data_IF_129835469750
#
_entry.id   IF_129835469750
#
_cell.length_a   1.000
_cell.length_b   1.000
_cell.length_c   1.000
_cell.angle_alpha   90.00
_cell.angle_beta   90.00
_cell.angle_gamma   90.00
#
_symmetry.space_group_name_H-M   'P 1'
#
loop_
_entity.id
_entity.type
_entity.pdbx_description
1 polymer ?
#
# COMPACT_ATOMS: atom_id res chain seq x y z
N UNK A 1 46.40 -42.00 9.69
CA UNK A 1 45.81 -42.71 10.52
C UNK A 1 44.94 -42.29 11.08
N UNK A 2 44.00 -42.82 11.63
CA UNK A 2 42.60 -42.11 12.52
C UNK A 2 41.58 -42.08 11.83
N UNK A 3 40.84 -43.08 11.16
CA UNK A 3 39.30 -43.14 11.21
C UNK A 3 38.48 -42.52 11.93
N UNK A 4 37.42 -41.30 11.66
CA UNK A 4 36.33 -41.66 12.35
C UNK A 4 35.13 -40.78 11.89
N UNK A 5 33.87 -40.57 10.73
CA UNK A 5 33.16 -42.26 11.32
C UNK A 5 31.76 -41.35 11.45
N UNK A 6 31.80 -41.51 10.27
CA UNK A 6 29.95 -41.23 9.61
C UNK A 6 28.71 -42.03 10.81
N UNK A 7 28.28 -41.28 11.45
CA UNK A 7 27.03 -41.96 12.13
C UNK A 7 25.51 -41.30 11.43
N UNK A 8 25.48 -42.91 10.72
CA UNK A 8 24.15 -43.32 10.10
C UNK A 8 23.04 -43.97 11.16
N UNK A 9 22.03 -43.02 11.70
CA UNK A 9 21.07 -43.44 12.72
C UNK A 9 19.76 -44.31 12.05
N UNK A 10 20.26 -45.42 11.89
CA UNK A 10 19.23 -46.64 11.08
C UNK A 10 17.55 -46.00 11.83
N UNK A 11 16.56 -46.00 11.25
CA UNK A 11 15.12 -46.08 11.79
C UNK A 11 15.22 -47.62 11.35
N UNK A 12 14.63 -48.31 12.92
CA UNK A 12 14.18 -49.66 13.00
C UNK A 12 12.84 -49.35 13.39
N UNK A 13 11.91 -49.77 12.33
CA UNK A 13 10.93 -49.73 12.15
C UNK A 13 10.42 -50.97 12.55
N UNK A 14 10.16 -51.01 13.76
CA UNK A 14 9.52 -52.75 14.13
C UNK A 14 8.00 -53.16 13.91
N UNK A 15 6.98 -53.84 12.92
CA UNK A 15 5.77 -54.05 13.01
C UNK A 15 5.77 -55.00 13.38
N UNK A 16 4.40 -54.50 14.35
CA UNK A 16 3.74 -55.90 15.16
C UNK A 16 2.43 -55.85 14.66
N UNK A 17 1.79 -56.89 14.41
CA UNK A 17 0.63 -56.89 13.76
C UNK A 17 -0.76 -56.95 15.08
N UNK A 18 -2.16 -56.10 14.73
CA UNK A 18 -3.81 -57.16 15.03
C UNK A 18 -4.35 -55.77 16.07
N UNK A 19 -5.52 -55.42 15.37
CA UNK A 19 -6.88 -56.11 15.57
C UNK A 19 -7.09 -54.17 15.99
N UNK A 20 -8.38 -53.88 15.57
CA UNK A 20 -9.55 -53.37 15.75
C UNK A 20 -9.74 -52.01 16.30
N UNK A 21 -10.42 -51.32 15.21
CA UNK A 21 -11.21 -49.94 15.39
C UNK A 21 -11.48 -49.53 16.86
N UNK A 22 -10.95 -48.46 17.32
CA UNK A 22 -11.27 -47.48 18.02
C UNK A 22 -11.11 -45.85 17.98
N UNK A 23 -11.69 -44.60 17.47
CA UNK A 23 -11.09 -43.69 17.26
C UNK A 23 -10.41 -42.83 18.70
N UNK A 24 -8.89 -42.26 17.99
CA UNK A 24 -8.20 -41.86 18.40
C UNK A 24 -8.44 -40.21 18.74
N UNK A 25 -8.60 -39.23 19.63
CA UNK A 25 -8.07 -37.95 19.42
C UNK A 25 -6.36 -37.96 19.67
N UNK A 26 -5.78 -37.23 18.87
CA UNK A 26 -4.55 -36.64 19.32
C UNK A 26 -4.62 -35.30 20.01
N UNK A 27 -3.93 -35.21 20.89
CA UNK A 27 -3.79 -34.56 22.48
C UNK A 27 -2.27 -33.99 22.38
N UNK A 28 -1.84 -33.41 21.75
CA UNK A 28 -0.34 -32.63 21.50
C UNK A 28 0.04 -31.41 22.53
N UNK A 29 0.52 -32.24 23.87
CA UNK A 29 1.30 -31.52 25.10
C UNK A 29 2.41 -31.07 24.64
N UNK A 30 2.53 -29.64 24.22
CA UNK A 30 4.29 -29.20 23.71
C UNK A 30 4.36 -28.60 25.44
N UNK A 31 5.86 -29.11 25.59
CA UNK A 31 5.91 -28.69 26.73
C UNK A 31 6.82 -26.97 27.03
N UNK A 32 5.93 -25.85 27.14
CA UNK A 32 6.28 -24.56 27.30
C UNK A 32 7.85 -24.59 28.37
N UNK A 33 9.06 -24.50 28.70
CA UNK A 33 9.75 -23.77 29.55
C UNK A 33 9.56 -22.44 29.24
N UNK A 34 9.43 -21.54 30.76
CA UNK A 34 9.14 -20.11 30.75
C UNK A 34 10.32 -19.54 30.59
N UNK A 35 9.81 -18.36 29.54
CA UNK A 35 10.69 -16.77 29.62
C UNK A 35 9.73 -16.34 30.05
N UNK A 36 10.22 -14.70 30.49
CA UNK A 36 9.04 -14.16 31.14
C UNK A 36 8.45 -12.83 29.79
N UNK A 37 7.26 -13.01 29.94
CA UNK A 37 6.18 -11.75 30.26
C UNK A 37 6.45 -10.25 29.37
N UNK A 38 5.38 -10.19 28.15
CA UNK A 38 4.64 -8.90 27.99
C UNK A 38 3.57 -9.19 27.25
N UNK A 39 2.38 -9.94 27.66
CA UNK A 39 0.80 -9.34 27.64
C UNK A 39 0.29 -9.21 25.88
N UNK A 40 -0.16 -10.21 26.13
CA UNK A 40 -1.16 -10.37 24.62
C UNK A 40 -2.81 -10.08 25.16
N UNK A 41 -3.87 -9.70 24.99
CA UNK A 41 -4.79 -10.01 25.11
C UNK A 41 -5.58 -10.76 23.26
N UNK A 42 -6.04 -11.49 23.84
CA UNK A 42 -7.14 -12.32 23.03
C UNK A 42 -8.91 -12.04 22.90
N UNK A 43 -9.05 -11.22 22.33
CA UNK A 43 -10.83 -11.24 21.88
C UNK A 43 -11.17 -12.89 21.55
N UNK A 44 -12.52 -13.20 22.51
CA UNK A 44 -12.95 -14.26 22.32
C UNK A 44 -14.20 -13.88 21.52
N UNK A 45 -14.17 -14.64 20.16
CA UNK A 45 -15.34 -14.98 19.60
C UNK A 45 -15.69 -16.31 20.26
N UNK A 46 -17.36 -16.09 20.69
CA UNK A 46 -18.48 -17.05 20.96
C UNK A 46 -19.07 -17.26 19.77
N UNK A 47 -18.71 -18.37 18.72
CA UNK A 47 -19.69 -19.01 17.99
C UNK A 47 -20.25 -19.81 18.50
N UNK A 48 -21.62 -19.85 18.52
CA UNK A 48 -23.16 -20.86 18.91
C UNK A 48 -23.22 -21.51 17.76
N UNK A 49 -22.32 -22.92 17.16
CA UNK A 49 -23.00 -23.72 16.13
C UNK A 49 -23.99 -24.23 16.94
N UNK A 50 -25.76 -23.80 16.52
CA UNK A 50 -26.76 -24.90 16.60
C UNK A 50 -26.57 -25.88 15.12
N UNK A 51 -26.76 -27.21 15.62
CA UNK A 51 -26.59 -28.03 14.98
C UNK A 51 -28.45 -28.35 14.61
N UNK A 52 -28.83 -27.88 13.21
CA UNK A 52 -30.25 -28.64 13.01
C UNK A 52 -29.93 -29.12 11.51
N UNK A 53 -30.45 -30.11 11.58
CA UNK A 53 -30.76 -31.16 10.70
C UNK A 53 -32.10 -31.01 9.98
N UNK A 54 -32.03 -30.52 8.74
CA UNK A 54 -32.61 -30.61 7.85
C UNK A 54 -32.62 -30.61 6.42
N UNK A 55 -32.65 -30.87 5.20
CA UNK A 55 -32.47 -30.37 3.87
C UNK A 55 -33.67 -30.09 3.05
N UNK A 56 -33.92 -28.22 3.03
CA UNK A 56 -34.86 -28.10 2.65
C UNK A 56 -35.30 -26.34 2.85
N UNK A 57 -34.43 -25.51 2.92
CA UNK A 57 -34.90 -24.03 3.02
C UNK A 57 -34.07 -23.52 2.16
N UNK A 58 -33.53 -22.30 1.01
CA UNK A 58 -32.66 -21.61 0.72
C UNK A 58 -33.03 -20.21 1.16
N UNK A 59 -32.21 -20.38 2.71
CA UNK A 59 -32.05 -18.93 3.46
C UNK A 59 -31.24 -17.59 2.83
N UNK A 60 -31.88 -17.05 2.27
CA UNK A 60 -30.93 -15.39 1.94
C UNK A 60 -30.20 -14.81 2.52
N UNK A 61 -28.68 -14.83 2.48
CA UNK A 61 -28.52 -13.50 3.52
C UNK A 61 -28.02 -12.76 2.82
N UNK A 62 -28.63 -11.77 3.45
CA UNK A 62 -28.31 -10.09 3.47
C UNK A 62 -27.36 -9.91 4.20
N UNK A 63 -25.86 -9.51 3.92
CA UNK A 63 -24.87 -8.72 4.80
C UNK A 63 -25.30 -7.40 4.81
N UNK A 64 -25.63 -6.97 5.85
CA UNK A 64 -25.67 -5.45 6.06
C UNK A 64 -24.30 -5.01 6.74
N UNK A 65 -23.41 -4.78 6.15
CA UNK A 65 -22.36 -3.84 7.32
C UNK A 65 -22.51 -2.74 7.84
N UNK A 66 -22.77 -1.99 9.22
CA UNK A 66 -23.27 -0.87 9.67
C UNK A 66 -21.51 -0.26 9.92
N UNK A 67 -21.82 0.97 9.67
CA UNK A 67 -19.88 1.53 10.40
C UNK A 67 -20.31 1.96 12.05
N UNK A 68 -19.52 0.91 13.13
CA UNK A 68 -19.23 1.78 14.11
C UNK A 68 -18.80 2.67 14.33
N UNK A 69 -19.67 3.42 15.28
CA UNK A 69 -18.78 4.92 15.65
C UNK A 69 -18.27 4.58 16.82
N UNK A 70 -16.67 5.33 16.83
CA UNK A 70 -15.89 5.22 18.38
C UNK A 70 -16.56 6.51 19.57
N UNK A 71 -16.92 5.24 20.29
CA UNK A 71 -17.44 5.59 21.85
C UNK A 71 -16.34 6.73 22.75
N UNK A 72 -16.52 8.27 22.96
CA UNK A 72 -15.25 8.69 23.62
C UNK A 72 -14.97 8.25 24.92
N UNK A 73 -13.97 8.43 24.82
CA UNK A 73 -13.36 8.40 26.53
C UNK A 73 -12.40 7.74 26.88
N UNK A 74 -10.75 8.23 26.71
CA UNK A 74 -9.87 8.67 27.89
C UNK A 74 -8.86 9.28 27.40
N UNK A 75 -8.20 10.49 27.83
CA UNK A 75 -6.70 10.95 27.40
C UNK A 75 -5.75 9.93 28.76
N UNK A 76 -5.39 9.41 27.49
CA UNK A 76 -3.97 8.59 28.02
C UNK A 76 -2.78 9.65 27.42
N UNK A 77 -1.73 10.01 28.04
CA UNK A 77 -1.30 11.17 28.09
C UNK A 77 0.30 10.64 27.52
N UNK A 78 0.66 10.32 26.07
CA UNK A 78 1.62 9.71 25.37
C UNK A 78 2.50 10.87 24.86
N UNK A 79 3.66 10.82 26.38
CA UNK A 79 5.18 11.36 26.07
C UNK A 79 5.60 11.39 25.63
N UNK A 80 5.72 12.13 23.95
CA UNK A 80 6.91 12.35 22.63
C UNK A 80 8.26 11.87 23.29
N UNK A 81 8.92 10.71 23.20
CA UNK A 81 10.34 10.82 23.04
C UNK A 81 10.64 11.42 21.49
N UNK A 82 10.91 12.82 21.28
CA UNK A 82 11.31 13.36 20.86
C UNK A 82 12.95 13.87 21.00
N UNK A 83 14.20 12.39 20.23
CA UNK A 83 15.20 13.38 20.07
C UNK A 83 15.70 14.31 19.71
N UNK A 84 16.15 15.18 21.08
CA UNK A 84 16.75 16.46 20.93
C UNK A 84 18.05 16.50 20.00
N UNK A 85 17.95 17.01 18.50
CA UNK A 85 19.71 17.41 18.43
C UNK A 85 20.06 18.19 18.79
N UNK A 86 21.13 18.41 19.12
CA UNK A 86 21.50 19.79 19.99
C UNK A 86 21.78 20.63 19.14
N UNK A 87 21.94 21.53 18.86
CA UNK A 87 22.36 22.89 18.19
C UNK A 87 22.58 23.84 19.41
N UNK A 88 24.05 24.02 19.68
CA UNK A 88 24.52 25.00 20.26
C UNK A 88 24.20 26.95 20.01
N UNK A 89 24.77 27.31 20.70
CA UNK A 89 25.29 28.90 20.77
C UNK A 89 23.73 29.91 20.46
N UNK A 90 23.97 30.43 21.94
CA UNK A 90 23.44 31.61 22.57
C UNK A 90 23.55 32.08 23.87
N UNK A 91 23.89 32.83 24.30
CA UNK A 91 24.76 32.99 25.67
C UNK A 91 23.86 33.22 26.77
N UNK A 92 24.68 32.72 28.14
CA UNK A 92 23.66 32.33 29.68
C UNK A 92 23.02 34.12 29.91
N UNK A 93 22.40 33.73 30.46
CA UNK A 93 21.32 34.87 31.38
C UNK A 93 21.82 35.27 32.50
N UNK A 94 22.36 36.96 32.06
CA UNK A 94 22.68 37.34 33.88
C UNK A 94 21.51 38.06 34.60
N UNK A 95 21.90 37.10 35.98
CA UNK A 95 20.80 37.91 36.78
C UNK A 95 21.30 39.31 36.90
N UNK A 96 20.03 40.20 37.36
CA UNK A 96 19.45 41.50 37.70
C UNK A 96 18.02 41.17 38.68
N UNK A 97 18.27 41.31 39.83
CA UNK A 97 17.62 41.55 41.03
C UNK A 97 16.54 42.64 41.01
N UNK A 98 15.34 42.77 41.35
CA UNK A 98 14.00 43.36 41.00
C UNK A 98 14.67 45.28 41.46
N UNK A 99 14.31 46.18 40.79
CA UNK A 99 13.97 47.53 41.77
C UNK A 99 12.51 48.02 41.08
N UNK A 100 11.88 48.33 42.18
CA UNK A 100 10.47 48.78 42.03
C UNK A 100 10.66 50.32 41.57
N UNK A 101 9.65 50.60 40.42
CA UNK A 101 9.11 51.90 40.37
C UNK A 101 7.91 52.47 39.01
N UNK A 102 7.30 52.28 38.90
CA UNK A 102 6.32 52.98 38.21
C UNK A 102 5.92 52.30 36.71
N UNK A 103 4.83 51.82 37.13
CA UNK A 103 3.47 51.42 36.16
C UNK A 103 3.43 52.62 35.13
N UNK A 104 4.08 52.97 34.27
CA UNK A 104 4.05 53.89 32.80
C UNK A 104 3.18 52.47 32.12
N UNK A 105 1.71 52.76 32.26
CA UNK A 105 0.77 52.10 31.52
C UNK A 105 0.79 53.12 29.82
N UNK A 106 2.04 52.46 28.92
CA UNK A 106 2.04 53.27 27.62
C UNK A 106 0.84 52.88 26.65
N UNK A 107 -0.08 53.53 26.32
CA UNK A 107 -0.92 53.37 25.78
C UNK A 107 -0.72 52.88 24.13
N UNK A 108 -0.75 51.72 23.64
CA UNK A 108 -0.07 50.86 22.81
C UNK A 108 -0.73 52.52 21.64
N UNK A 109 -0.55 52.67 20.78
CA UNK A 109 -1.10 53.20 19.61
C UNK A 109 -1.75 52.30 18.45
N UNK A 110 -2.94 52.43 18.09
CA UNK A 110 -3.93 51.98 17.28
C UNK A 110 -2.97 50.96 16.21
N UNK A 111 -2.16 51.93 15.27
CA UNK A 111 -0.95 51.11 14.47
C UNK A 111 -0.01 50.24 14.78
N UNK A 112 0.25 50.32 16.06
CA UNK A 112 1.39 49.18 17.31
C UNK A 112 -0.01 47.88 17.16
N UNK A 113 -0.74 48.59 17.77
CA UNK A 113 -2.37 47.06 18.03
C UNK A 113 -2.49 46.27 16.78
N UNK A 114 -2.82 47.07 15.85
CA UNK A 114 -2.59 45.91 14.30
C UNK A 114 -1.63 45.46 13.69
N UNK A 115 -0.32 46.13 14.00
CA UNK A 115 0.72 45.23 13.99
C UNK A 115 0.71 44.05 14.87
N UNK A 116 0.93 44.05 16.28
CA UNK A 116 0.30 42.83 16.86
C UNK A 116 -0.64 41.77 16.51
N UNK A 117 -2.16 42.09 15.87
CA UNK A 117 -2.81 41.09 15.44
C UNK A 117 -2.41 40.51 14.08
N UNK A 118 -1.77 41.59 13.02
CA UNK A 118 -1.34 41.14 11.94
C UNK A 118 -0.45 39.67 12.40
N UNK A 119 0.48 40.04 13.33
CA UNK A 119 1.48 39.23 13.96
C UNK A 119 1.28 37.77 14.41
N UNK A 120 -0.12 38.02 14.65
CA UNK A 120 -0.10 37.02 16.39
C UNK A 120 -0.93 36.08 15.18
N UNK A 121 -2.06 36.47 13.81
CA UNK A 121 -2.71 35.91 12.70
C UNK A 121 -1.40 34.99 11.90
N UNK A 122 -0.15 35.75 11.13
CA UNK A 122 0.64 35.58 10.76
C UNK A 122 1.37 33.93 11.22
N UNK A 123 1.58 34.37 12.56
CA UNK A 123 1.91 33.30 13.82
C UNK A 123 1.40 31.75 13.67
N UNK A 124 -0.22 32.09 13.46
CA UNK A 124 -1.41 30.99 13.44
C UNK A 124 -1.55 30.48 11.85
N UNK A 125 -1.31 31.38 10.59
CA UNK A 125 -1.02 30.52 9.49
C UNK A 125 0.28 29.66 9.58
N UNK A 126 1.11 30.34 10.11
CA UNK A 126 2.79 29.63 9.84
C UNK A 126 2.84 28.17 10.20
N UNK A 127 1.84 28.09 11.84
CA UNK A 127 1.69 26.91 12.52
C UNK A 127 0.99 26.16 11.51
N UNK A 128 -0.13 26.38 11.32
CA UNK A 128 -1.07 25.51 10.23
C UNK A 128 -0.46 25.14 9.15
N UNK A 129 0.48 25.70 8.55
CA UNK A 129 1.12 25.32 7.38
C UNK A 129 2.34 24.49 7.68
N UNK A 130 3.15 24.46 8.83
CA UNK A 130 3.70 23.82 9.17
C UNK A 130 3.23 22.12 9.68
N UNK A 131 1.92 22.13 10.43
CA UNK A 131 1.37 21.17 10.51
C UNK A 131 0.87 20.58 9.49
N UNK A 132 0.66 21.17 8.57
CA UNK A 132 -0.01 20.68 7.11
C UNK A 132 1.15 19.90 6.44
N UNK A 133 2.23 20.72 6.21
CA UNK A 133 3.20 19.96 5.46
C UNK A 133 3.85 18.59 6.29
N UNK A 134 4.17 18.88 8.09
CA UNK A 134 4.22 17.66 8.74
C UNK A 134 3.67 16.68 8.20
N UNK A 135 2.37 16.76 7.62
CA UNK A 135 1.58 15.78 7.67
C UNK A 135 1.55 15.06 6.32
N UNK A 136 1.55 16.30 4.96
CA UNK A 136 2.58 15.82 3.52
C UNK A 136 3.08 15.06 4.10
N UNK A 137 4.54 15.29 4.39
CA UNK A 137 5.74 14.67 4.53
C UNK A 137 5.68 13.22 4.90
N UNK A 138 4.82 12.78 5.93
CA UNK A 138 4.15 11.99 6.98
C UNK A 138 3.21 10.86 5.51
N UNK A 139 2.04 11.39 5.14
CA UNK A 139 1.56 10.33 3.68
C UNK A 139 2.61 10.44 2.74
N UNK A 140 3.43 10.96 2.18
CA UNK A 140 4.30 10.70 1.08
C UNK A 140 5.20 9.45 1.64
N UNK A 141 5.63 9.43 2.59
CA UNK A 141 6.36 8.34 3.34
C UNK A 141 5.45 6.95 3.35
N UNK A 142 4.20 6.79 3.92
CA UNK A 142 3.59 6.10 3.24
C UNK A 142 2.90 5.56 2.38
N UNK A 143 3.11 6.43 1.23
CA UNK A 143 2.69 6.10 -0.10
C UNK A 143 3.82 5.20 -0.54
N UNK A 144 5.39 6.14 -0.27
CA UNK A 144 6.66 5.30 -0.52
C UNK A 144 7.05 3.92 -0.13
N UNK A 145 6.38 3.93 1.37
CA UNK A 145 6.31 2.36 2.15
C UNK A 145 5.63 1.70 1.38
N UNK A 146 4.30 1.81 1.36
CA UNK A 146 3.74 0.65 0.16
C UNK A 146 3.71 0.27 -1.26
N UNK A 147 4.18 1.28 -1.86
CA UNK A 147 4.83 1.38 -3.31
C UNK A 147 6.28 -0.06 -3.16
N UNK A 148 7.08 0.44 -1.97
CA UNK A 148 7.88 -0.61 -2.25
C UNK A 148 7.89 -1.97 -1.43
N UNK A 149 6.55 -1.74 -0.79
CA UNK A 149 6.06 -3.50 0.11
C UNK A 149 5.39 -3.67 -1.48
N UNK A 150 4.57 -3.17 -2.43
CA UNK A 150 4.17 -3.77 -3.74
C UNK A 150 5.45 -4.47 -4.54
N UNK A 151 6.68 -3.38 -4.72
CA UNK A 151 7.76 -3.90 -5.60
C UNK A 151 7.99 -5.18 -5.02
N UNK A 152 8.27 -5.60 -3.19
CA UNK A 152 8.53 -6.72 -2.69
C UNK A 152 7.62 -7.97 -3.16
N UNK A 153 6.44 -8.15 -3.18
CA UNK A 153 5.40 -8.66 -3.36
C UNK A 153 5.03 -9.41 -4.30
N UNK A 154 5.49 -8.43 -5.76
CA UNK A 154 5.81 -8.88 -7.14
C UNK A 154 6.99 -9.58 -7.37
N UNK A 155 8.03 -9.35 -6.68
CA UNK A 155 9.27 -10.17 -6.33
C UNK A 155 8.80 -11.71 -6.10
N UNK A 156 8.56 -11.89 -4.95
CA UNK A 156 7.85 -13.13 -4.47
C UNK A 156 7.09 -13.96 -5.45
N UNK A 157 5.97 -12.90 -5.89
CA UNK A 157 5.07 -13.65 -6.82
C UNK A 157 5.32 -14.09 -8.31
N UNK A 158 6.96 -13.64 -8.45
CA UNK A 158 7.30 -14.10 -9.64
C UNK A 158 8.37 -15.14 -9.66
N UNK A 159 8.55 -15.60 -8.19
CA UNK A 159 9.43 -16.68 -8.06
C UNK A 159 8.25 -17.34 -7.87
N UNK A 160 7.33 -17.76 -7.26
CA UNK A 160 6.24 -18.85 -7.05
C UNK A 160 5.87 -19.41 -7.85
N UNK A 161 5.34 -18.18 -9.30
CA UNK A 161 5.19 -18.56 -10.61
C UNK A 161 5.92 -19.18 -10.94
N UNK A 162 7.27 -19.43 -10.78
CA UNK A 162 8.17 -20.25 -11.85
C UNK A 162 8.22 -21.29 -11.58
N UNK A 163 8.46 -21.32 -10.02
CA UNK A 163 8.48 -22.76 -8.61
C UNK A 163 7.07 -23.20 -9.17
N UNK A 164 6.12 -22.71 -9.42
CA UNK A 164 4.52 -23.83 -10.12
C UNK A 164 5.11 -24.09 -11.44
N UNK A 165 5.31 -23.47 -12.38
CA UNK A 165 5.74 -23.55 -13.68
C UNK A 165 6.70 -25.01 -13.70
N UNK A 166 7.93 -25.33 -12.89
CA UNK A 166 8.37 -26.38 -12.84
C UNK A 166 7.58 -27.64 -11.93
N UNK A 167 6.74 -27.37 -11.16
CA UNK A 167 6.12 -28.57 -10.72
C UNK A 167 5.07 -28.96 -11.65
N UNK A 168 4.19 -27.88 -12.17
CA UNK A 168 3.78 -28.26 -13.84
C UNK A 168 4.28 -29.32 -14.78
N UNK A 169 5.60 -28.94 -15.30
CA UNK A 169 6.35 -29.34 -15.57
C UNK A 169 6.67 -31.02 -14.93
N UNK A 170 7.13 -31.17 -14.36
CA UNK A 170 7.16 -32.37 -13.71
C UNK A 170 6.15 -33.16 -13.28
N UNK A 171 4.77 -32.44 -13.31
CA UNK A 171 3.48 -33.50 -13.70
C UNK A 171 3.34 -33.85 -14.62
N UNK A 172 3.65 -33.18 -15.66
CA UNK A 172 3.82 -33.09 -17.03
C UNK A 172 4.31 -34.63 -17.68
N UNK A 173 5.68 -34.66 -16.77
CA UNK A 173 6.47 -35.84 -16.77
C UNK A 173 5.75 -36.76 -16.39
N UNK A 174 5.61 -37.16 -15.13
CA UNK A 174 4.96 -37.99 -14.34
C UNK A 174 3.77 -38.62 -15.02
N UNK A 175 2.67 -37.56 -15.61
CA UNK A 175 1.41 -38.64 -16.53
C UNK A 175 2.05 -38.38 -17.88
N UNK A 176 3.15 -38.78 -18.56
CA UNK A 176 3.35 -38.97 -19.77
C UNK A 176 4.06 -40.20 -19.28
N UNK A 177 4.20 -40.71 -18.37
CA UNK A 177 5.05 -42.28 -17.75
C UNK A 177 4.29 -42.96 -18.09
N UNK A 178 4.27 -44.35 -18.41
CA UNK A 178 3.46 -45.14 -17.83
C UNK A 178 2.46 -45.79 -16.30
N UNK A 179 1.56 -45.20 -16.56
CA UNK A 179 0.73 -45.94 -15.25
C UNK A 179 0.78 -47.08 -14.75
N UNK A 180 1.47 -46.81 -13.12
CA UNK A 180 1.72 -48.30 -12.60
C UNK A 180 0.70 -49.08 -12.56
N UNK A 181 0.63 -50.25 -11.97
CA UNK A 181 -0.26 -51.21 -11.89
C UNK A 181 -1.19 -50.47 -10.28
N UNK A 182 -2.37 -50.62 -10.44
CA UNK A 182 -2.88 -50.62 -9.01
C UNK A 182 -3.25 -48.69 -9.02
N UNK A 183 -2.21 -48.15 -9.80
CA UNK A 183 -2.82 -46.59 -9.63
C UNK A 183 -3.87 -46.35 -9.62
N UNK A 184 -4.07 -45.64 -8.31
CA UNK A 184 -5.70 -44.55 -8.10
C UNK A 184 -6.36 -44.09 -9.03
N UNK A 185 -7.49 -43.85 -8.96
CA UNK A 185 -8.52 -42.90 -9.92
C UNK A 185 -9.07 -42.56 -9.23
N UNK A 186 -9.46 -40.97 -9.15
CA UNK A 186 -9.76 -39.87 -9.31
C UNK A 186 -11.00 -39.44 -10.14
N UNK A 187 -12.15 -39.08 -9.63
CA UNK A 187 -13.13 -38.84 -10.72
C UNK A 187 -13.07 -39.46 -12.64
N UNK A 188 -12.34 -40.60 -12.47
CA UNK A 188 -12.10 -40.76 -13.21
C UNK A 188 -10.54 -41.19 -14.12
N UNK A 189 -9.69 -40.00 -13.43
CA UNK A 189 -8.76 -39.93 -13.48
C UNK A 189 -7.91 -40.25 -13.11
N UNK A 190 -6.32 -40.93 -13.70
CA UNK A 190 -5.65 -41.32 -13.12
C UNK A 190 -4.82 -40.06 -11.87
N UNK A 191 -4.37 -40.60 -10.78
CA UNK A 191 -4.01 -39.33 -10.16
C UNK A 191 -2.68 -38.57 -10.50
N UNK A 192 -1.92 -39.39 -11.42
CA UNK A 192 -1.20 -38.60 -11.92
C UNK A 192 -1.58 -37.29 -13.30
N UNK A 193 -2.62 -37.70 -13.99
CA UNK A 193 -3.78 -36.81 -14.86
C UNK A 193 -4.40 -35.89 -14.21
N UNK A 194 -4.70 -36.19 -13.15
CA UNK A 194 -5.48 -35.27 -12.03
C UNK A 194 -4.69 -34.14 -11.66
N UNK A 195 -3.04 -34.66 -11.21
CA UNK A 195 -2.71 -33.59 -10.49
C UNK A 195 -2.17 -32.82 -11.78
N UNK A 196 -1.47 -32.91 -12.81
CA UNK A 196 -1.49 -31.94 -13.63
C UNK A 196 -2.60 -31.17 -13.93
N UNK A 197 -3.66 -31.69 -13.56
CA UNK A 197 -4.87 -30.62 -14.68
C UNK A 197 -5.05 -29.55 -13.36
N UNK A 198 -4.99 -29.92 -11.68
CA UNK A 198 -4.70 -29.05 -10.80
C UNK A 198 -3.81 -27.92 -10.68
N UNK A 199 -2.47 -28.76 -10.94
CA UNK A 199 -1.71 -27.28 -11.57
C UNK A 199 -1.83 -26.60 -11.94
N UNK A 200 -2.12 -26.82 -13.23
CA UNK A 200 -2.55 -26.51 -14.39
C UNK A 200 -3.54 -25.60 -14.03
N UNK A 201 -4.93 -25.62 -13.28
CA UNK A 201 -5.50 -24.46 -13.12
C UNK A 201 -5.21 -23.69 -12.22
N UNK A 202 -4.39 -23.92 -11.21
CA UNK A 202 -3.63 -23.10 -10.09
C UNK A 202 -2.58 -21.86 -11.46
N UNK A 203 -1.62 -22.94 -11.92
CA UNK A 203 -0.58 -21.77 -12.67
C UNK A 203 -1.82 -20.55 -13.33
N UNK A 204 -2.72 -21.24 -13.84
CA UNK A 204 -3.64 -19.95 -14.92
C UNK A 204 -4.65 -19.05 -14.18
N UNK A 205 -4.95 -19.61 -12.62
CA UNK A 205 -5.32 -18.75 -11.77
C UNK A 205 -4.09 -17.76 -11.35
N UNK A 206 -3.18 -18.33 -10.85
CA UNK A 206 -2.31 -17.40 -10.99
C UNK A 206 -1.64 -16.49 -11.46
N UNK A 207 -1.69 -17.02 -12.91
CA UNK A 207 -1.14 -16.01 -14.32
C UNK A 207 -1.73 -14.96 -14.43
N UNK A 208 -3.54 -15.59 -14.30
CA UNK A 208 -4.46 -13.89 -14.31
C UNK A 208 -4.59 -13.17 -13.53
N UNK A 209 -3.97 -13.16 -12.35
CA UNK A 209 -3.87 -12.65 -11.10
C UNK A 209 -2.77 -11.51 -11.38
N UNK A 210 -1.14 -12.35 -11.78
CA UNK A 210 -0.22 -11.39 -12.42
C UNK A 210 -0.48 -10.79 -13.54
N UNK A 211 -1.34 -10.95 -14.64
CA UNK A 211 -1.69 -9.83 -15.44
C UNK A 211 -2.30 -8.74 -15.38
N UNK A 212 -3.25 -8.75 -14.16
CA UNK A 212 -4.32 -8.23 -13.68
C UNK A 212 -3.33 -7.23 -13.21
N UNK A 213 -2.31 -7.22 -11.89
CA UNK A 213 -1.48 -6.42 -11.51
C UNK A 213 -0.64 -6.13 -12.13
N UNK A 214 -0.38 -6.79 -13.19
CA UNK A 214 0.86 -5.84 -14.12
C UNK A 214 0.06 -5.09 -15.38
N UNK A 215 -1.44 -4.98 -15.40
CA UNK A 215 -2.21 -4.06 -16.06
C UNK A 215 -2.41 -2.87 -15.20
N UNK A 216 -2.52 -2.51 -14.12
CA UNK A 216 -2.23 -1.60 -12.86
C UNK A 216 -1.18 -0.80 -12.57
N UNK A 217 0.15 -1.37 -13.71
CA UNK A 217 1.17 -0.52 -13.15
C UNK A 217 1.07 0.47 -13.85
N UNK A 218 2.19 2.05 -12.96
CA UNK A 218 2.25 2.70 -13.79
C UNK A 218 3.43 2.88 -14.63
N UNK A 219 2.48 3.48 -15.88
CA UNK A 219 3.79 4.21 -17.03
C UNK A 219 4.16 5.35 -17.11
N UNK A 220 5.51 5.88 -17.54
CA UNK A 220 5.75 7.35 -17.86
C UNK A 220 5.56 7.52 -19.39
N UNK A 221 4.61 8.82 -19.34
CA UNK A 221 4.32 9.12 -20.37
C UNK A 221 4.54 10.64 -20.67
N UNK A 222 5.24 10.98 -21.43
CA UNK A 222 5.69 12.23 -21.96
C UNK A 222 4.31 13.22 -23.03
N UNK A 223 4.22 14.04 -22.51
CA UNK A 223 2.68 14.80 -22.32
C UNK A 223 3.76 16.49 -22.85
N UNK A 224 3.54 17.04 -24.27
CA UNK A 224 3.79 17.99 -24.53
C UNK A 224 2.42 19.15 -25.13
N UNK A 225 3.09 20.16 -25.09
CA UNK A 225 1.99 21.74 -25.22
C UNK A 225 3.40 22.40 -26.05
N UNK A 226 2.90 22.83 -26.98
CA UNK A 226 3.15 23.57 -28.50
C UNK A 226 2.66 24.70 -28.20
N UNK A 227 3.72 26.36 -28.32
CA UNK A 227 3.25 27.77 -28.55
C UNK A 227 4.00 28.30 -27.63
N UNK A 228 3.64 29.49 -27.44
CA UNK A 228 4.15 30.78 -27.06
C UNK A 228 3.36 31.22 -25.83
N UNK A 229 4.41 30.98 -24.45
CA UNK A 229 4.07 30.73 -23.07
C UNK A 229 5.19 30.78 -22.50
N UNK A 230 5.63 31.69 -21.63
CA UNK A 230 6.58 31.61 -20.69
C UNK A 230 6.29 30.35 -19.45
N UNK A 231 5.30 29.61 -18.67
CA UNK A 231 5.04 29.30 -18.15
C UNK A 231 3.66 28.07 -18.53
N UNK A 232 4.25 26.91 -18.20
CA UNK A 232 2.91 25.72 -18.73
C UNK A 232 2.66 24.83 -17.79
N UNK A 233 2.04 24.52 -17.30
CA UNK A 233 1.60 23.23 -16.20
C UNK A 233 -0.09 22.28 -17.10
N UNK A 234 0.63 21.25 -16.73
CA UNK A 234 -0.65 20.00 -17.19
C UNK A 234 -1.33 19.95 -15.45
N UNK A 235 -2.93 20.49 -15.92
CA UNK A 235 -3.85 20.01 -14.79
C UNK A 235 -4.43 18.29 -15.44
N UNK A 236 -5.07 17.73 -14.26
CA UNK A 236 -6.05 16.77 -14.82
C UNK A 236 -6.81 15.97 -13.71
N UNK A 237 -7.59 15.23 -14.35
CA UNK A 237 -8.39 13.96 -13.28
C UNK A 237 -7.50 13.04 -12.76
N UNK A 238 -5.82 12.71 -13.07
CA UNK A 238 -5.25 11.71 -12.55
C UNK A 238 -4.99 12.37 -11.07
N UNK A 239 -4.97 13.83 -10.82
CA UNK A 239 -4.92 13.99 -9.46
C UNK A 239 -6.32 14.33 -8.78
N UNK A 240 -7.21 15.09 -9.40
CA UNK A 240 -8.33 15.19 -8.58
C UNK A 240 -8.36 16.59 -9.36
N UNK A 241 -7.42 17.70 -10.17
CA UNK A 241 -7.29 18.46 -10.79
C UNK A 241 -7.05 19.56 -9.52
N UNK A 242 -5.83 19.00 -8.44
CA UNK A 242 -5.35 19.37 -7.55
C UNK A 242 -4.08 20.57 -7.67
N UNK A 243 -2.83 20.20 -7.88
CA UNK A 243 -1.86 20.40 -8.15
C UNK A 243 -0.93 20.62 -9.60
N UNK A 244 -1.33 19.64 -10.54
CA UNK A 244 -0.80 19.55 -11.69
C UNK A 244 0.65 19.29 -11.87
N UNK A 245 1.43 19.31 -12.65
CA UNK A 245 2.78 19.26 -13.09
C UNK A 245 2.98 20.23 -14.13
N UNK A 246 4.58 21.04 -13.40
CA UNK A 246 5.20 21.80 -14.35
C UNK A 246 5.73 21.49 -15.47
N UNK A 247 5.18 21.94 -16.43
CA UNK A 247 6.29 21.38 -17.59
C UNK A 247 7.49 22.31 -17.90
N UNK A 248 8.41 21.46 -18.37
CA UNK A 248 10.13 21.92 -18.55
C UNK A 248 9.65 22.54 -20.44
N UNK A 249 10.38 23.68 -20.65
CA UNK A 249 10.60 24.42 -21.94
C UNK A 249 12.05 23.97 -22.63
N UNK A 250 11.51 22.91 -23.89
CA UNK A 250 12.36 22.75 -24.85
C UNK A 250 12.30 23.83 -25.81
N UNK A 251 14.05 24.56 -25.99
CA UNK A 251 13.92 25.56 -27.26
C UNK A 251 14.29 24.81 -28.05
N UNK A 252 12.96 25.15 -29.08
CA UNK A 252 12.67 24.43 -30.23
C UNK A 252 12.25 26.25 -31.47
N UNK A 253 13.57 27.21 -31.66
CA UNK A 253 13.40 28.02 -32.89
C UNK A 253 12.43 29.37 -31.86
N UNK A 254 11.11 29.62 -33.33
CA UNK A 254 10.07 30.68 -32.87
C UNK A 254 8.77 30.26 -32.38
N UNK A 255 8.92 28.66 -32.10
CA UNK A 255 7.55 28.24 -31.00
C UNK A 255 8.25 27.36 -30.04
N UNK A 256 7.88 27.76 -28.90
CA UNK A 256 8.35 27.05 -27.24
C UNK A 256 7.58 25.89 -27.52
N UNK A 257 8.19 24.60 -27.46
CA UNK A 257 7.76 23.18 -26.66
C UNK A 257 7.85 22.92 -25.22
N UNK A 258 7.00 22.80 -24.82
CA UNK A 258 6.59 22.58 -23.68
C UNK A 258 6.73 20.96 -23.05
N UNK A 259 7.85 20.15 -22.60
CA UNK A 259 6.92 18.67 -22.05
C UNK A 259 6.87 18.22 -20.36
N UNK A 260 6.44 17.34 -20.18
CA UNK A 260 6.62 17.18 -18.68
C UNK A 260 6.11 15.48 -19.34
N UNK A 261 6.72 14.51 -18.08
CA UNK A 261 6.84 13.04 -18.29
C UNK A 261 5.77 12.85 -16.68
N UNK A 262 4.50 12.11 -17.11
CA UNK A 262 4.16 11.87 -16.20
C UNK A 262 3.70 10.76 -16.08
N UNK A 263 4.02 10.02 -14.56
CA UNK A 263 3.46 8.28 -13.95
C UNK A 263 2.08 7.90 -14.16
N UNK A 264 1.19 7.37 -14.99
CA UNK A 264 -0.06 7.14 -14.87
C UNK A 264 -0.67 5.91 -14.88
N UNK A 265 -1.45 5.66 -14.31
CA UNK A 265 -1.53 3.90 -14.45
C UNK A 265 -2.45 4.21 -16.35
N UNK A 266 -2.50 2.67 -16.81
CA UNK A 266 -3.40 2.63 -17.78
C UNK A 266 -4.97 2.91 -17.42
N UNK A 267 -5.24 4.08 -18.31
CA UNK A 267 -6.66 4.55 -18.25
C UNK A 267 -6.74 5.47 -19.06
N UNK A 268 -7.89 6.28 -18.68
CA UNK A 268 -8.23 7.27 -19.83
C UNK A 268 -8.38 8.43 -18.85
N UNK A 269 -7.66 10.08 -18.82
CA UNK A 269 -7.27 11.35 -18.18
C UNK A 269 -7.78 12.39 -18.89
N UNK A 270 -8.96 12.77 -18.35
CA UNK A 270 -9.14 14.30 -18.40
C UNK A 270 -8.24 15.48 -18.33
N UNK A 271 -7.62 16.26 -19.04
CA UNK A 271 -6.37 16.94 -19.06
C UNK A 271 -7.20 18.27 -19.17
N UNK A 272 -6.06 19.37 -18.93
CA UNK A 272 -6.08 20.84 -19.24
C UNK A 272 -4.56 21.26 -19.13
N UNK A 273 -4.27 22.44 -19.97
CA UNK A 273 -2.89 23.12 -19.80
C UNK A 273 -3.40 24.44 -19.18
N UNK A 274 -2.99 24.97 -18.01
CA UNK A 274 -2.54 26.08 -17.43
C UNK A 274 -1.33 26.99 -18.19
N UNK A 275 -1.40 27.61 -19.03
CA UNK A 275 -0.85 28.22 -19.85
C UNK A 275 -0.83 30.09 -19.49
N UNK A 276 0.50 30.14 -19.22
CA UNK A 276 0.56 31.89 -18.34
C UNK A 276 -0.92 32.46 -17.29
N UNK A 277 -1.58 31.33 -16.83
CA UNK A 277 -2.10 31.37 -15.82
C UNK A 277 -3.50 31.65 -16.87
N UNK A 278 -3.59 31.21 -17.99
CA UNK A 278 -4.81 30.65 -18.87
C UNK A 278 -5.52 29.38 -18.56
N UNK A 279 -6.29 29.20 -18.49
CA UNK A 279 -7.22 27.56 -19.00
C UNK A 279 -6.95 27.38 -20.75
N UNK A 280 -5.99 26.55 -20.93
CA UNK A 280 -6.09 26.05 -22.86
C UNK A 280 -6.25 24.93 -22.96
N UNK A 281 -6.71 24.48 -24.37
CA UNK A 281 -6.60 23.36 -25.06
C UNK A 281 -5.49 23.21 -25.57
N UNK A 282 -4.83 21.93 -25.83
CA UNK A 282 -3.60 21.82 -27.44
C UNK A 282 -4.40 20.88 -27.86
N UNK A 283 -4.33 20.92 -29.65
CA UNK A 283 -4.68 20.64 -30.34
C UNK A 283 -3.98 19.32 -30.43
N UNK A 284 -2.97 18.97 -30.11
CA UNK A 284 -2.25 17.59 -30.45
C UNK A 284 -3.26 16.28 -28.99
N UNK A 285 -4.12 16.30 -28.71
CA UNK A 285 -4.82 16.08 -27.98
C UNK A 285 -6.37 15.72 -28.45
N UNK A 286 -7.09 14.68 -28.29
CA UNK A 286 -8.82 14.59 -28.65
C UNK A 286 -9.44 15.43 -27.70
N UNK A 287 -10.42 16.54 -28.06
CA UNK A 287 -11.42 17.25 -26.66
C UNK A 287 -12.29 15.98 -26.37
N UNK A 288 -12.63 15.87 -25.17
CA UNK A 288 -13.44 15.63 -24.51
C UNK A 288 -14.25 16.42 -24.08
N UNK A 289 -15.91 16.60 -23.64
CA UNK A 289 -16.76 17.66 -23.49
C UNK A 289 -17.66 18.17 -24.42
N UNK A 290 -18.43 19.52 -23.84
CA UNK A 290 -19.27 20.24 -24.65
C UNK A 290 -18.87 21.41 -23.63
N UNK A 291 -18.91 22.85 -24.66
CA UNK A 291 -18.78 23.98 -24.19
C UNK A 291 -17.89 24.29 -23.68
N UNK A 292 -18.19 24.99 -21.85
CA UNK A 292 -17.45 25.72 -21.28
C UNK A 292 -16.13 24.37 -20.27
N UNK A 293 -17.43 22.95 -20.33
CA UNK A 293 -16.36 21.83 -19.18
C UNK A 293 -15.43 21.16 -20.57
N UNK A 294 -15.33 21.77 -21.84
CA UNK A 294 -13.80 21.00 -22.51
C UNK A 294 -12.93 20.86 -22.59
N UNK A 295 -11.91 19.69 -22.17
CA UNK A 295 -11.03 19.01 -21.76
C UNK A 295 -10.66 18.36 -22.71
N UNK A 296 -8.84 18.26 -22.87
CA UNK A 296 -8.67 17.54 -23.55
C UNK A 296 -8.33 15.81 -23.00
N UNK A 297 -8.08 14.88 -23.70
CA UNK A 297 -8.40 13.47 -23.34
C UNK A 297 -6.98 12.73 -23.65
N UNK A 298 -6.52 12.76 -22.51
CA UNK A 298 -4.97 11.57 -22.65
C UNK A 298 -5.32 9.94 -22.43
N UNK A 299 -5.42 9.06 -22.97
CA UNK A 299 -5.49 7.34 -22.82
C UNK A 299 -3.84 7.27 -22.53
N UNK A 300 -3.85 6.21 -21.87
CA UNK A 300 -2.66 5.99 -21.52
C UNK A 300 -3.19 3.99 -21.79
N UNK A 301 -2.18 3.43 -22.67
CA UNK A 301 -2.11 2.08 -23.26
C UNK A 301 -1.33 1.10 -22.01
#
# INVERSE_FOLDING_TARGET
MLRLGIAMEFLTASFAPSSRNAGREYKFTCQNKSVREKQWIPGRVLCCLATSTNPGQCCKFTAVAYPVSPVPGRRSRWRSFAASLNLEDGPAPSNSTPSSSEQTSERLTSDKLKSLLADSERSKLLRKLSEANQYNRFLKRQSQIKDDAVVKFRSELAVLELELQTLVGLAEEIANFDVPSGSRKINGKYIQSHLLSRLEAVHDKVMLQIKDVESLRPREIAVYWVGMAENVQIMGSFDGWSYGESMSREYSGDYARFSATLRLRPGSYEIKFLVDGEWKLSSEYPIAGEGLTQNNKLVVA
#
